data_IF_871804374596
#
_entry.id   IF_871804374596
#
_cell.length_a   1.000
_cell.length_b   1.000
_cell.length_c   1.000
_cell.angle_alpha   90.00
_cell.angle_beta   90.00
_cell.angle_gamma   90.00
#
_symmetry.space_group_name_H-M   'P 1'
#
loop_
_entity.id
_entity.type
_entity.pdbx_description
1 polymer ?
#
# COMPACT_ATOMS: atom_id res chain seq x y z
N UNK A 1 18.83 -11.16 -29.20
CA UNK A 1 17.65 -9.82 -28.36
C UNK A 1 18.29 -9.59 -26.48
N UNK A 2 18.92 -9.03 -26.15
CA UNK A 2 19.91 -9.04 -24.79
C UNK A 2 20.87 -7.89 -23.92
N UNK A 3 20.33 -6.30 -24.72
CA UNK A 3 21.38 -5.23 -24.15
C UNK A 3 19.98 -4.58 -24.04
N UNK A 4 18.80 -4.06 -24.31
CA UNK A 4 18.15 -3.06 -23.95
C UNK A 4 16.96 -3.28 -23.35
N UNK A 5 17.05 -3.82 -22.52
CA UNK A 5 15.97 -3.83 -21.59
C UNK A 5 16.53 -3.58 -20.07
N UNK A 6 18.18 -4.35 -19.63
CA UNK A 6 18.22 -4.18 -18.15
C UNK A 6 19.21 -2.42 -17.90
N UNK A 7 18.87 -1.32 -19.11
CA UNK A 7 19.42 0.07 -18.62
C UNK A 7 18.28 0.94 -18.33
N UNK A 8 16.88 0.65 -18.63
CA UNK A 8 15.67 1.52 -18.39
C UNK A 8 15.75 1.97 -16.94
N UNK A 9 15.57 1.03 -16.10
CA UNK A 9 15.60 1.55 -14.51
C UNK A 9 16.73 1.94 -14.16
N UNK A 10 17.85 2.17 -14.25
CA UNK A 10 19.24 3.00 -14.39
C UNK A 10 19.27 3.98 -15.32
N UNK A 11 18.77 4.40 -16.42
CA UNK A 11 18.82 5.77 -16.82
C UNK A 11 17.61 6.41 -16.52
N UNK A 12 16.50 6.16 -15.96
CA UNK A 12 15.32 6.56 -15.31
C UNK A 12 15.06 6.48 -13.78
N UNK A 13 16.16 6.22 -12.98
CA UNK A 13 15.91 6.12 -11.49
C UNK A 13 16.16 7.50 -10.89
N UNK A 14 16.34 8.39 -11.22
CA UNK A 14 16.37 9.90 -11.07
C UNK A 14 14.52 10.34 -11.28
N UNK A 15 13.78 9.56 -12.11
CA UNK A 15 11.98 9.74 -12.44
C UNK A 15 11.67 8.87 -10.66
N UNK A 16 10.65 9.48 -9.61
CA UNK A 16 10.25 8.69 -9.06
C UNK A 16 9.17 7.87 -9.56
N UNK A 17 9.63 6.81 -9.65
CA UNK A 17 8.54 5.91 -10.07
C UNK A 17 7.49 5.14 -8.95
N UNK A 18 6.63 4.92 -9.59
CA UNK A 18 5.16 4.78 -8.47
C UNK A 18 4.67 3.38 -9.27
N UNK A 19 4.80 2.09 -8.20
CA UNK A 19 4.20 1.33 -8.96
C UNK A 19 2.65 0.93 -8.10
N UNK A 20 1.97 1.58 -9.18
CA UNK A 20 0.27 1.26 -8.89
C UNK A 20 -0.15 0.40 -9.11
N UNK A 21 0.34 -1.06 -9.53
CA UNK A 21 0.21 -2.15 -9.84
C UNK A 21 0.38 -3.56 -9.27
N UNK A 22 0.36 -3.60 -7.93
CA UNK A 22 1.20 -4.68 -7.09
C UNK A 22 0.10 -5.12 -6.31
N UNK A 23 -0.25 -6.32 -6.50
CA UNK A 23 -0.78 -7.35 -5.43
C UNK A 23 -0.87 -8.20 -4.50
N UNK A 24 0.74 -7.64 -3.89
CA UNK A 24 1.54 -8.48 -2.79
C UNK A 24 0.96 -7.66 -1.44
N UNK A 25 -0.09 -7.36 -0.97
CA UNK A 25 -0.41 -6.67 0.02
C UNK A 25 -0.24 -7.63 1.40
N UNK A 26 -0.50 -9.08 0.86
CA UNK A 26 -0.33 -10.16 1.89
C UNK A 26 0.71 -10.71 2.26
N UNK A 27 2.02 -10.61 0.98
CA UNK A 27 3.23 -11.01 1.38
C UNK A 27 4.53 -10.25 1.05
N UNK A 28 4.29 -9.27 0.85
CA UNK A 28 5.76 -8.11 0.12
C UNK A 28 6.78 -8.25 1.16
N UNK A 29 7.19 -8.84 2.76
CA UNK A 29 7.72 -8.79 3.79
C UNK A 29 8.51 -10.34 3.01
N UNK A 30 7.84 -11.16 2.99
CA UNK A 30 7.88 -12.36 3.04
C UNK A 30 8.60 -13.36 1.24
N UNK A 31 8.18 -12.60 0.79
CA UNK A 31 9.01 -12.52 -0.43
C UNK A 31 9.85 -11.52 -1.12
N UNK A 32 10.31 -10.81 -0.36
CA UNK A 32 11.46 -9.94 -0.41
C UNK A 32 11.21 -8.78 -1.62
N UNK A 33 9.92 -8.76 -1.93
CA UNK A 33 9.17 -7.99 -2.74
C UNK A 33 9.85 -6.03 -2.37
N UNK A 34 10.12 -5.75 -1.22
CA UNK A 34 11.12 -4.44 -1.09
C UNK A 34 12.42 -4.20 -1.83
N UNK A 35 12.81 -5.51 -1.62
CA UNK A 35 14.68 -5.84 -2.24
C UNK A 35 14.26 -5.57 -3.72
N UNK A 36 13.61 -6.53 -4.14
CA UNK A 36 13.25 -6.43 -5.76
C UNK A 36 12.84 -4.82 -6.21
N UNK A 37 11.93 -3.76 -5.70
CA UNK A 37 11.75 -2.60 -5.50
C UNK A 37 12.81 -1.30 -5.76
N UNK A 38 13.73 -1.91 -4.56
CA UNK A 38 14.79 -0.83 -4.45
C UNK A 38 15.67 -1.21 -5.37
N UNK A 39 15.99 -2.34 -6.12
CA UNK A 39 16.68 -2.60 -7.41
C UNK A 39 17.04 -2.24 -8.18
N UNK A 40 15.42 -2.11 -8.81
CA UNK A 40 14.65 -1.31 -9.57
C UNK A 40 14.47 0.22 -9.26
N UNK A 41 14.68 0.75 -8.30
CA UNK A 41 14.68 2.10 -7.98
C UNK A 41 12.83 2.72 -7.71
N UNK A 42 11.96 1.74 -7.84
CA UNK A 42 10.90 2.03 -7.14
C UNK A 42 10.98 3.06 -6.22
N UNK A 43 9.95 4.34 -6.08
CA UNK A 43 10.16 4.83 -4.98
C UNK A 43 8.90 4.74 -3.87
N UNK A 44 7.97 4.01 -4.55
CA UNK A 44 6.75 4.13 -4.04
C UNK A 44 5.79 2.78 -4.30
N UNK A 45 4.85 2.14 -3.56
CA UNK A 45 4.23 0.84 -4.11
C UNK A 45 2.85 0.60 -3.60
N UNK A 46 1.75 1.01 -4.42
CA UNK A 46 0.40 0.84 -4.14
C UNK A 46 0.26 -0.87 -4.09
N UNK A 47 0.22 -0.97 -2.62
CA UNK A 47 -0.16 -2.27 -1.96
C UNK A 47 -1.71 -2.39 -2.43
N UNK A 48 -2.09 -3.44 -3.83
CA UNK A 48 -3.78 -4.02 -4.00
C UNK A 48 -3.62 -4.79 -2.70
N UNK A 49 -4.60 -5.21 -2.62
CA UNK A 49 -5.30 -6.27 -2.05
C UNK A 49 -6.26 -7.53 -2.94
N UNK A 50 -7.15 -8.75 -2.27
CA UNK A 50 -7.45 -8.81 -3.25
C UNK A 50 -8.94 -8.26 -3.35
N UNK A 51 -9.99 -8.95 -4.27
CA UNK A 51 -10.84 -8.30 -4.78
C UNK A 51 -12.16 -8.36 -4.10
N UNK A 52 -12.29 -9.63 -3.42
CA UNK A 52 -13.76 -9.83 -3.22
C UNK A 52 -13.58 -10.00 -1.39
N UNK A 53 -14.47 -9.54 -0.52
CA UNK A 53 -14.78 -10.29 0.75
C UNK A 53 -14.70 -12.08 0.85
N UNK A 54 -14.27 -12.05 1.82
CA UNK A 54 -14.04 -11.58 3.21
C UNK A 54 -12.00 -10.75 2.86
N UNK A 55 -11.84 -12.01 1.91
CA UNK A 55 -10.27 -11.24 1.70
C UNK A 55 -9.58 -9.83 1.12
N UNK A 56 -10.93 -9.29 0.89
CA UNK A 56 -10.34 -7.94 0.51
C UNK A 56 -10.16 -6.64 1.69
N UNK A 57 -11.20 -7.53 2.81
CA UNK A 57 -11.06 -6.46 4.37
C UNK A 57 -9.74 -6.79 5.33
N UNK A 58 -9.16 -7.85 4.85
CA UNK A 58 -7.73 -8.44 5.58
C UNK A 58 -6.73 -7.86 4.81
N UNK A 59 -7.00 -7.70 3.55
CA UNK A 59 -6.13 -7.07 2.44
C UNK A 59 -5.94 -5.38 2.70
N UNK A 60 -6.52 -4.92 2.79
CA UNK A 60 -6.82 -3.46 3.40
C UNK A 60 -6.30 -3.21 4.58
N UNK A 61 -6.59 -4.08 5.59
CA UNK A 61 -5.79 -4.17 7.29
C UNK A 61 -4.07 -4.09 6.46
N UNK A 62 -3.71 -4.93 6.05
CA UNK A 62 -2.31 -5.24 5.91
C UNK A 62 -1.64 -4.03 4.83
N UNK A 63 -2.26 -3.91 4.20
CA UNK A 63 -1.91 -2.68 3.17
C UNK A 63 -2.14 -1.00 4.19
N UNK A 64 -2.45 -1.22 5.31
CA UNK A 64 -2.88 0.08 5.96
C UNK A 64 -1.32 -0.32 6.87
N UNK A 65 -1.16 -1.66 7.54
CA UNK A 65 -0.23 -1.74 8.70
C UNK A 65 1.12 -1.80 7.84
N UNK A 66 1.47 -1.91 7.01
CA UNK A 66 2.46 -1.57 5.91
C UNK A 66 2.69 -0.17 5.48
N UNK A 67 1.68 0.56 5.47
CA UNK A 67 1.64 2.24 5.41
C UNK A 67 2.17 2.86 6.67
N UNK A 68 1.45 1.96 7.65
CA UNK A 68 2.28 2.56 8.82
C UNK A 68 3.41 2.30 9.30
N UNK A 69 3.98 1.52 8.92
CA UNK A 69 5.40 0.57 9.43
C UNK A 69 6.50 1.15 8.11
N UNK A 70 5.95 1.65 6.87
CA UNK A 70 7.12 1.85 5.93
C UNK A 70 6.49 3.10 5.03
N UNK A 71 5.82 4.43 5.70
CA UNK A 71 5.39 5.30 4.99
C UNK A 71 5.75 6.07 4.11
N UNK A 72 7.15 5.70 3.57
CA UNK A 72 7.71 6.37 2.61
C UNK A 72 8.05 5.45 1.83
N UNK A 73 7.87 3.90 1.46
CA UNK A 73 7.47 3.30 0.78
C UNK A 73 6.40 2.75 0.25
N UNK A 74 5.19 3.04 0.76
CA UNK A 74 3.95 2.26 0.12
C UNK A 74 2.67 3.25 0.88
N UNK A 75 1.83 3.32 -0.29
CA UNK A 75 0.21 3.76 -0.36
C UNK A 75 -0.56 2.74 -0.24
N UNK A 76 -1.25 2.98 0.96
CA UNK A 76 -2.09 1.67 1.13
C UNK A 76 -3.42 1.96 0.32
N UNK A 77 -4.12 0.62 -0.14
CA UNK A 77 -5.01 0.85 -1.19
C UNK A 77 -6.56 0.40 -0.61
N UNK A 78 -7.47 1.05 -0.90
CA UNK A 78 -8.64 0.68 -0.20
C UNK A 78 -10.05 0.11 -0.90
N UNK A 79 -10.36 -1.13 -0.88
CA UNK A 79 -11.30 -1.27 -1.63
C UNK A 79 -12.72 -1.49 -1.05
N UNK A 80 -12.53 -1.80 0.46
CA UNK A 80 -13.59 -1.75 1.09
C UNK A 80 -13.83 -0.70 2.25
N UNK A 81 -13.84 0.94 1.12
CA UNK A 81 -14.33 1.73 1.65
C UNK A 81 -15.82 2.05 2.46
N UNK A 82 -16.28 0.85 1.95
CA UNK A 82 -17.61 0.62 2.46
C UNK A 82 -17.49 0.22 4.14
N UNK A 83 -16.83 -0.57 4.76
CA UNK A 83 -16.22 -1.13 5.70
C UNK A 83 -15.00 -0.65 6.73
N UNK A 84 -14.51 0.19 6.15
CA UNK A 84 -13.96 1.31 7.16
C UNK A 84 -13.83 2.34 7.57
N UNK A 85 -15.26 2.67 7.80
CA UNK A 85 -15.99 3.40 8.16
C UNK A 85 -16.06 2.91 9.51
N UNK A 86 -16.37 1.63 9.66
CA UNK A 86 -16.42 0.98 11.49
C UNK A 86 -14.91 0.99 11.76
N UNK A 87 -13.50 1.03 11.02
CA UNK A 87 -12.48 1.00 11.86
C UNK A 87 -11.81 2.21 12.20
N UNK A 88 -11.99 3.03 11.27
CA UNK A 88 -11.62 4.54 11.68
C UNK A 88 -11.90 5.41 12.56
N UNK A 89 -13.49 4.89 12.79
CA UNK A 89 -14.50 5.08 13.95
C UNK A 89 -13.70 4.60 15.57
N UNK A 90 -13.58 3.34 15.52
CA UNK A 90 -12.93 2.64 16.70
C UNK A 90 -11.59 3.02 17.14
N UNK A 91 -10.27 3.74 15.96
CA UNK A 91 -9.20 3.97 16.12
C UNK A 91 -9.29 5.82 16.86
N UNK A 92 -10.31 6.40 16.15
CA UNK A 92 -10.20 8.05 16.72
C UNK A 92 -10.49 8.48 17.86
N UNK A 93 -11.15 7.75 18.87
CA UNK A 93 -11.68 8.35 20.10
C UNK A 93 -11.58 7.56 21.59
N UNK A 94 -11.27 8.25 22.78
CA UNK A 94 -12.00 8.27 23.83
C UNK A 94 -12.25 9.79 24.21
N UNK A 95 -12.15 10.69 23.33
CA UNK A 95 -12.09 12.18 23.36
C UNK A 95 -12.90 12.90 22.82
N UNK A 96 -13.30 12.92 21.93
CA UNK A 96 -14.46 13.71 21.19
C UNK A 96 -15.79 13.56 21.94
N UNK A 97 -15.94 14.72 22.91
CA UNK A 97 -17.43 14.83 23.55
C UNK A 97 -18.34 15.43 22.52
N UNK A 98 -19.31 15.20 22.02
CA UNK A 98 -20.82 15.46 21.59
C UNK A 98 -20.49 16.94 21.40
N UNK A 99 -20.71 17.43 19.85
CA UNK A 99 -20.78 18.04 19.41
C UNK A 99 -21.65 17.96 18.34
N UNK A 100 -23.15 17.62 18.22
CA UNK A 100 -24.44 17.60 17.38
C UNK A 100 -25.55 17.60 18.65
N UNK A 101 -25.49 19.10 18.39
CA UNK A 101 -27.13 19.98 18.96
C UNK A 101 -27.46 21.03 17.68
N UNK A 102 -28.20 20.29 17.31
CA UNK A 102 -29.49 21.64 16.91
C UNK A 102 -30.56 20.34 15.67
#
# INVERSE_FOLDING_TARGET
>A
MGQLKHDLFEKYKHLKIIDVHNHDADYYEHKGSIAIWEKYHVDKTVLFGAISEPAAMKSDELSWKAYVKYPTKFFPFFRVFRCMMILVSQLQRPNLKRVITE
#
